data_IF_527891062421
#
_entry.id   IF_527891062421
#
_cell.length_a   1.000
_cell.length_b   1.000
_cell.length_c   1.000
_cell.angle_alpha   90.00
_cell.angle_beta   90.00
_cell.angle_gamma   90.00
#
_symmetry.space_group_name_H-M   'P 1'
#
loop_
_entity.id
_entity.type
_entity.pdbx_description
1 polymer ?
#
# COMPACT_ATOMS: atom_id res chain seq x y z
N UNK A 1 6.68 -28.53 -15.87
CA UNK A 1 5.55 -27.55 -17.15
C UNK A 1 4.60 -27.27 -16.65
N UNK A 2 3.93 -26.35 -16.03
CA UNK A 2 2.51 -26.18 -14.98
C UNK A 2 1.23 -26.49 -15.76
N UNK A 3 0.60 -27.70 -15.34
CA UNK A 3 -0.35 -27.63 -15.90
C UNK A 3 -1.54 -26.94 -16.02
N UNK A 4 -2.55 -26.41 -16.61
CA UNK A 4 -3.34 -25.46 -16.99
C UNK A 4 -4.32 -25.34 -15.63
N UNK A 5 -4.51 -26.15 -14.54
CA UNK A 5 -5.09 -26.32 -13.35
C UNK A 5 -3.65 -25.68 -12.27
N UNK A 6 -2.81 -25.63 -12.44
CA UNK A 6 -1.16 -25.46 -11.86
C UNK A 6 -0.89 -23.66 -12.32
N UNK A 7 -1.88 -23.53 -13.51
CA UNK A 7 -1.55 -22.16 -14.31
C UNK A 7 -2.60 -21.14 -13.01
N UNK A 8 -4.03 -21.75 -13.07
CA UNK A 8 -4.80 -21.34 -12.36
C UNK A 8 -4.50 -20.73 -10.90
N UNK A 9 -3.98 -22.22 -10.32
CA UNK A 9 -3.65 -21.80 -8.68
C UNK A 9 -2.64 -21.13 -8.57
N UNK A 10 -1.34 -20.83 -9.67
CA UNK A 10 -0.87 -19.98 -9.09
C UNK A 10 -1.34 -18.34 -9.43
N UNK A 11 -2.25 -18.09 -10.40
CA UNK A 11 -2.91 -17.17 -10.31
C UNK A 11 -3.88 -16.11 -9.20
N UNK A 12 -4.44 -17.66 -8.72
CA UNK A 12 -5.22 -17.63 -7.26
C UNK A 12 -4.17 -17.26 -6.41
N UNK A 13 -3.25 -17.75 -6.20
CA UNK A 13 -2.09 -17.62 -4.87
C UNK A 13 -1.26 -16.47 -5.13
N UNK A 14 -1.50 -15.80 -6.80
CA UNK A 14 -0.39 -14.51 -6.57
C UNK A 14 -1.31 -13.22 -6.95
N UNK A 15 -2.95 -13.87 -6.92
CA UNK A 15 -4.23 -12.57 -6.75
C UNK A 15 -3.68 -11.79 -8.46
N UNK A 16 -3.48 -13.23 -9.60
CA UNK A 16 -3.61 -12.75 -10.76
C UNK A 16 -4.49 -13.15 -11.50
N UNK A 17 -5.41 -13.78 -10.88
CA UNK A 17 -6.22 -14.23 -12.21
C UNK A 17 -7.11 -13.32 -13.51
N UNK A 18 -6.45 -12.04 -13.32
CA UNK A 18 -7.23 -10.84 -14.21
C UNK A 18 -6.09 -11.00 -15.17
N UNK A 19 -4.48 -11.69 -14.94
CA UNK A 19 -3.52 -11.55 -15.92
C UNK A 19 -3.74 -12.59 -16.84
N UNK A 20 -3.80 -12.28 -18.40
CA UNK A 20 -4.10 -13.19 -19.35
C UNK A 20 -2.33 -13.58 -19.35
N UNK A 21 -2.78 -14.83 -19.03
CA UNK A 21 -1.42 -15.96 -19.45
C UNK A 21 -1.40 -16.03 -20.96
N UNK A 22 -0.52 -15.99 -21.84
CA UNK A 22 -0.36 -16.34 -22.79
C UNK A 22 0.04 -17.70 -23.38
N UNK A 23 -0.56 -18.15 -24.49
CA UNK A 23 -0.62 -19.72 -24.51
C UNK A 23 1.14 -21.06 -24.40
N UNK A 24 1.79 -20.16 -24.59
CA UNK A 24 3.24 -20.48 -24.49
C UNK A 24 3.78 -20.53 -23.17
N UNK A 25 2.88 -19.97 -22.12
CA UNK A 25 3.08 -20.31 -21.08
C UNK A 25 3.07 -21.61 -20.77
N UNK A 26 2.45 -22.59 -21.22
CA UNK A 26 2.62 -23.98 -20.99
C UNK A 26 3.71 -24.57 -21.02
N UNK A 27 4.77 -23.48 -21.51
CA UNK A 27 6.29 -24.20 -22.17
C UNK A 27 7.12 -23.73 -20.51
N UNK A 28 6.45 -22.71 -19.83
CA UNK A 28 7.75 -22.16 -18.85
C UNK A 28 7.88 -22.76 -18.06
N UNK A 29 8.65 -22.61 -17.18
CA UNK A 29 8.94 -22.96 -15.39
C UNK A 29 8.19 -22.20 -14.39
N UNK A 30 7.79 -22.79 -13.30
CA UNK A 30 7.11 -22.45 -12.46
C UNK A 30 7.54 -21.05 -12.36
N UNK A 31 8.87 -21.44 -11.81
CA UNK A 31 9.53 -19.81 -11.26
C UNK A 31 8.97 -18.82 -12.60
N UNK A 32 9.29 -18.68 -14.26
CA UNK A 32 8.89 -18.08 -14.80
C UNK A 32 6.93 -17.34 -14.65
N UNK A 33 6.64 -18.05 -14.70
CA UNK A 33 5.14 -18.18 -14.33
C UNK A 33 4.95 -17.38 -13.43
N UNK A 34 5.48 -17.15 -12.12
CA UNK A 34 5.58 -16.51 -10.88
C UNK A 34 5.77 -14.89 -11.07
N UNK A 35 6.85 -14.83 -11.81
CA UNK A 35 7.62 -13.88 -12.28
C UNK A 35 6.74 -13.28 -12.91
N UNK A 36 5.86 -13.75 -13.95
CA UNK A 36 5.13 -13.01 -15.24
C UNK A 36 4.08 -12.60 -14.26
N UNK A 37 2.97 -13.48 -13.66
CA UNK A 37 1.90 -13.04 -12.65
C UNK A 37 2.05 -11.63 -11.94
N UNK A 38 3.84 -12.17 -11.32
CA UNK A 38 4.02 -10.90 -10.47
C UNK A 38 4.25 -10.02 -11.23
N UNK A 39 4.52 -9.87 -12.40
CA UNK A 39 4.70 -8.44 -12.96
C UNK A 39 3.22 -7.90 -13.40
N UNK A 40 2.25 -8.78 -13.28
CA UNK A 40 0.67 -7.75 -13.86
C UNK A 40 0.39 -8.49 -14.48
N UNK A 41 1.14 -9.42 -15.93
CA UNK A 41 1.41 -9.86 -17.18
C UNK A 41 2.38 -9.15 -18.08
N UNK A 42 3.14 -8.27 -17.39
CA UNK A 42 4.20 -7.68 -18.31
C UNK A 42 4.87 -8.65 -18.42
N UNK A 43 5.61 -9.23 -19.68
CA UNK A 43 6.90 -10.35 -20.11
C UNK A 43 7.93 -8.85 -19.92
N UNK A 44 8.82 -9.56 -18.89
CA UNK A 44 9.94 -8.63 -19.11
C UNK A 44 10.36 -8.91 -20.15
N UNK A 45 10.27 -8.36 -21.40
CA UNK A 45 11.34 -8.19 -22.37
C UNK A 45 12.50 -7.45 -21.63
N UNK A 46 13.44 -8.23 -22.32
CA UNK A 46 15.15 -8.34 -21.76
C UNK A 46 15.07 -6.64 -22.11
N UNK A 47 14.23 -5.64 -21.77
CA UNK A 47 14.48 -4.62 -21.59
C UNK A 47 16.18 -4.27 -20.88
N UNK A 48 17.21 -4.13 -21.69
CA UNK A 48 18.42 -3.79 -21.75
C UNK A 48 18.28 -2.95 -20.71
N UNK A 49 19.00 -3.41 -19.39
CA UNK A 49 19.28 -2.70 -17.65
C UNK A 49 19.53 -1.26 -18.12
N UNK A 50 18.97 -0.35 -18.59
CA UNK A 50 19.45 0.78 -18.62
C UNK A 50 20.33 0.72 -17.40
N UNK A 51 21.20 0.92 -17.10
CA UNK A 51 22.26 0.68 -15.59
C UNK A 51 21.48 2.02 -15.14
N UNK A 52 20.62 2.18 -13.90
CA UNK A 52 19.62 3.23 -13.81
C UNK A 52 21.04 4.14 -13.60
N UNK A 53 20.71 5.02 -13.61
CA UNK A 53 21.73 6.27 -13.00
C UNK A 53 22.13 6.25 -11.61
N UNK A 54 23.03 6.20 -11.42
CA UNK A 54 24.04 6.10 -9.84
C UNK A 54 22.72 7.11 -8.47
N UNK A 55 21.72 7.62 -9.10
CA UNK A 55 21.10 8.23 -8.49
C UNK A 55 20.29 7.72 -7.41
N UNK A 56 19.29 8.07 -6.30
CA UNK A 56 18.69 7.42 -5.23
C UNK A 56 17.76 7.19 -5.59
N UNK A 57 17.11 5.82 -5.51
CA UNK A 57 16.13 5.32 -5.96
C UNK A 57 14.92 5.91 -4.83
N UNK A 58 13.63 6.02 -4.91
CA UNK A 58 12.60 6.54 -4.07
C UNK A 58 12.68 5.47 -3.15
N UNK A 59 12.32 5.88 -2.11
CA UNK A 59 11.60 4.87 -0.93
C UNK A 59 10.54 5.15 -0.63
N UNK A 60 9.59 4.15 -0.37
CA UNK A 60 8.18 4.56 -0.20
C UNK A 60 7.54 3.91 0.74
N UNK A 61 7.58 4.52 2.20
CA UNK A 61 6.82 4.12 2.80
C UNK A 61 5.60 3.34 2.99
N UNK A 62 5.23 2.17 3.20
CA UNK A 62 3.40 1.60 2.72
C UNK A 62 3.16 1.55 4.36
N UNK A 63 2.18 2.35 4.84
CA UNK A 63 1.66 1.95 6.33
C UNK A 63 0.23 1.26 5.77
N UNK A 64 -0.08 0.39 6.96
CA UNK A 64 -1.32 -0.85 7.01
C UNK A 64 -2.29 -0.26 8.36
N UNK A 65 -3.64 0.57 7.63
CA UNK A 65 -3.90 0.43 8.95
C UNK A 65 -4.51 -0.82 10.06
N UNK A 66 -5.55 -0.43 11.00
CA UNK A 66 -6.35 -1.06 11.59
C UNK A 66 -6.04 -2.77 11.39
N UNK A 67 -5.80 -4.05 12.13
CA UNK A 67 -6.17 -5.34 11.37
C UNK A 67 -5.29 -5.68 10.59
N UNK A 68 -4.20 -5.60 10.02
CA UNK A 68 -3.32 -5.68 8.88
C UNK A 68 -2.47 -6.05 9.33
N UNK A 69 -1.33 -6.74 8.41
CA UNK A 69 -0.38 -7.24 8.19
C UNK A 69 0.82 -7.05 6.74
N UNK A 70 1.54 -7.48 6.63
CA UNK A 70 2.58 -7.41 5.64
C UNK A 70 2.03 -7.53 4.02
N UNK A 71 1.73 -9.40 4.94
CA UNK A 71 0.79 -10.20 3.87
C UNK A 71 -0.10 -9.39 3.08
N UNK A 72 -0.97 -9.35 4.20
CA UNK A 72 -2.17 -9.06 3.75
C UNK A 72 -2.07 -7.34 2.95
N UNK A 73 -1.18 -6.58 3.02
CA UNK A 73 -1.01 -5.18 2.40
C UNK A 73 -0.54 -5.69 1.04
N UNK A 74 0.51 -6.60 1.40
CA UNK A 74 0.72 -7.49 -0.28
C UNK A 74 -0.32 -8.14 -1.15
N UNK A 75 -1.35 -8.73 -0.50
CA UNK A 75 -2.44 -8.92 -1.05
C UNK A 75 -3.44 -7.72 -1.45
N UNK A 76 -3.23 -6.86 -1.14
CA UNK A 76 -4.37 -5.97 -1.33
C UNK A 76 -3.75 -5.09 -2.18
N UNK A 77 -2.41 -4.77 -2.41
CA UNK A 77 -1.81 -3.46 -3.01
C UNK A 77 -0.65 -4.53 -3.81
N UNK A 78 -0.72 -5.27 -4.12
CA UNK A 78 0.03 -6.16 -4.73
C UNK A 78 0.43 -5.52 -6.01
N UNK A 79 -0.54 -5.14 -7.15
CA UNK A 79 -0.19 -4.52 -8.49
C UNK A 79 0.16 -2.73 -7.96
N UNK A 80 0.29 -2.25 -6.68
CA UNK A 80 0.76 -0.63 -6.80
C UNK A 80 2.33 -1.06 -6.32
N UNK A 81 2.48 -2.53 -5.25
CA UNK A 81 4.25 -2.79 -5.32
C UNK A 81 4.67 -3.03 -6.60
N UNK A 82 4.23 -3.70 -6.94
CA UNK A 82 4.93 -4.32 -8.86
C UNK A 82 5.31 -3.06 -9.61
N UNK A 83 3.89 -2.17 -9.94
CA UNK A 83 4.61 -0.97 -10.71
C UNK A 83 4.95 -0.48 -9.89
N UNK A 84 5.34 0.62 -8.48
CA UNK A 84 6.76 0.67 -8.07
C UNK A 84 7.40 0.30 -8.41
N UNK A 85 8.31 -1.00 -7.95
CA UNK A 85 9.21 -1.74 -8.10
C UNK A 85 9.77 -1.54 -9.62
N UNK A 86 8.81 -1.47 -10.95
CA UNK A 86 9.13 -1.97 -12.27
C UNK A 86 9.56 -0.13 -12.51
N UNK A 87 9.32 0.93 -11.57
CA UNK A 87 9.45 1.92 -11.63
C UNK A 87 10.56 2.62 -11.00
N UNK A 88 11.28 1.56 -10.56
CA UNK A 88 12.84 1.92 -10.03
C UNK A 88 12.59 2.75 -8.78
N UNK A 89 11.53 2.41 -8.07
CA UNK A 89 10.92 2.37 -6.43
C UNK A 89 11.41 1.47 -5.46
N UNK A 90 12.31 1.36 -4.12
CA UNK A 90 12.01 0.57 -3.16
C UNK A 90 10.58 1.06 -2.53
N UNK A 91 10.06 -0.42 -1.43
CA UNK A 91 8.69 -0.39 -1.27
C UNK A 91 8.90 -0.98 0.20
N UNK A 92 8.44 -0.41 1.67
CA UNK A 92 8.67 -0.92 2.71
C UNK A 92 7.14 -0.91 3.60
N UNK A 93 6.70 -2.20 3.95
CA UNK A 93 5.70 -2.01 4.93
C UNK A 93 5.98 -2.04 6.13
N UNK A 94 4.84 -0.90 6.50
CA UNK A 94 5.32 -0.73 8.23
C UNK A 94 3.96 -1.34 8.83
N UNK A 95 3.87 -2.51 9.89
CA UNK A 95 2.59 -2.79 10.47
C UNK A 95 3.05 -1.86 11.95
N UNK A 96 1.65 -1.80 12.13
CA UNK A 96 1.37 -1.19 13.81
C UNK A 96 2.02 -2.31 15.22
N UNK A 97 3.09 -2.10 16.29
CA UNK A 97 3.42 -3.21 16.84
C UNK A 97 2.75 -3.85 17.68
N UNK A 98 1.10 -3.67 18.44
CA UNK A 98 0.19 -4.24 18.88
C UNK A 98 -0.17 -5.38 18.00
N UNK A 99 -0.07 -6.24 18.98
CA UNK A 99 -1.66 -7.26 18.36
C UNK A 99 -3.00 -7.17 18.26
N UNK A 100 -3.78 -7.35 17.49
CA UNK A 100 -5.34 -7.21 17.67
C UNK A 100 -5.17 -7.82 18.86
N UNK A 101 -6.38 -7.93 19.19
CA UNK A 101 -7.03 -8.27 20.37
C UNK A 101 -8.06 -9.68 19.81
N UNK A 102 -8.12 -10.12 20.35
CA UNK A 102 -9.18 -11.76 20.15
C UNK A 102 -10.51 -11.15 19.89
N UNK A 103 -11.01 -10.32 20.76
CA UNK A 103 -12.37 -9.50 20.92
C UNK A 103 -12.56 -8.25 19.65
N UNK A 104 -11.36 -8.02 19.11
CA UNK A 104 -12.09 -6.99 18.23
C UNK A 104 -12.67 -7.00 16.73
N UNK A 105 -13.28 -6.56 16.72
CA UNK A 105 -14.48 -6.92 15.90
C UNK A 105 -14.02 -6.70 13.96
N UNK A 106 -12.77 -5.84 14.00
CA UNK A 106 -11.96 -5.68 12.87
C UNK A 106 -11.03 -6.83 12.70
N UNK A 107 -10.66 -7.77 14.09
CA UNK A 107 -9.76 -8.59 13.49
C UNK A 107 -10.82 -9.97 13.17
N UNK A 108 -12.12 -9.77 13.93
CA UNK A 108 -12.94 -11.16 13.61
C UNK A 108 -12.96 -10.91 12.09
N UNK A 109 -13.27 -9.55 11.29
CA UNK A 109 -13.74 -9.61 10.20
C UNK A 109 -12.61 -10.00 9.00
N UNK A 110 -11.54 -9.50 9.34
CA UNK A 110 -10.21 -9.89 8.47
C UNK A 110 -9.58 -11.29 8.86
N UNK A 111 -10.11 -12.20 10.00
CA UNK A 111 -9.53 -13.36 9.49
C UNK A 111 -10.65 -14.57 9.21
N UNK A 112 -11.60 -13.90 8.57
CA UNK A 112 -12.85 -14.45 8.29
C UNK A 112 -12.33 -14.62 6.81
N UNK A 113 -11.48 -13.67 5.95
CA UNK A 113 -11.19 -13.04 4.85
C UNK A 113 -9.61 -13.76 4.37
N UNK A 114 -8.89 -13.49 5.20
CA UNK A 114 -7.63 -14.03 5.23
C UNK A 114 -7.07 -15.05 6.31
N UNK A 115 -7.59 -15.61 7.19
CA UNK A 115 -7.15 -16.87 8.10
C UNK A 115 -6.77 -16.08 9.32
N UNK A 116 -6.56 -17.17 10.17
CA UNK A 116 -5.85 -17.25 11.71
C UNK A 116 -4.34 -16.60 11.52
N UNK A 117 -3.97 -15.32 10.25
CA UNK A 117 -2.95 -14.94 10.88
C UNK A 117 -2.57 -13.87 12.29
N UNK A 118 -1.58 -13.65 12.52
CA UNK A 118 -1.46 -12.36 13.20
C UNK A 118 -2.04 -11.27 13.07
N UNK A 119 -2.57 -10.40 13.12
CA UNK A 119 -2.95 -8.91 13.04
C UNK A 119 -2.37 -8.08 13.97
N UNK A 120 -2.40 -6.91 13.30
CA UNK A 120 -1.74 -5.43 13.99
C UNK A 120 -2.37 -4.44 13.64
N UNK A 121 -2.15 -3.59 14.64
CA UNK A 121 -2.68 -2.14 14.61
C UNK A 121 -1.85 -1.48 15.41
N UNK A 122 -1.81 -0.17 15.11
CA UNK A 122 -0.94 0.84 15.51
C UNK A 122 -1.37 1.32 16.79
N UNK A 123 -2.71 1.57 17.38
CA UNK A 123 -3.55 1.71 18.06
C UNK A 123 -4.71 0.81 18.61
N UNK A 124 -5.32 0.67 19.41
CA UNK A 124 -6.89 0.46 19.69
C UNK A 124 -7.80 1.06 18.80
N UNK A 125 -8.55 0.67 17.93
CA UNK A 125 -9.40 1.51 17.02
C UNK A 125 -10.73 1.55 18.47
N UNK A 126 -11.01 3.19 18.48
CA UNK A 126 -12.42 2.88 19.21
C UNK A 126 -13.41 3.53 18.26
N UNK A 127 -15.02 3.39 18.16
CA UNK A 127 -15.87 4.43 17.84
C UNK A 127 -16.37 5.72 18.00
N UNK A 128 -16.49 6.58 18.02
CA UNK A 128 -17.13 7.71 18.04
C UNK A 128 -18.57 7.68 18.21
N UNK A 129 -19.64 8.52 18.99
CA UNK A 129 -20.63 8.94 18.62
C UNK A 129 -21.14 8.32 17.36
N UNK A 130 -20.92 8.93 16.93
CA UNK A 130 -21.02 8.76 15.00
C UNK A 130 -21.07 7.64 14.48
N UNK A 131 -20.00 6.74 14.92
CA UNK A 131 -19.82 5.59 14.47
C UNK A 131 -18.86 5.94 13.83
N UNK A 132 -17.91 6.94 13.67
CA UNK A 132 -16.73 6.53 12.83
C UNK A 132 -15.54 6.36 13.78
N UNK A 133 -14.24 5.80 13.03
CA UNK A 133 -13.16 5.15 13.55
C UNK A 133 -11.95 5.99 14.30
N UNK A 134 -11.89 6.09 15.50
CA UNK A 134 -10.99 6.69 16.26
C UNK A 134 -9.84 6.36 17.16
N UNK A 135 -8.88 6.99 17.62
CA UNK A 135 -8.25 6.16 18.35
C UNK A 135 -7.83 6.86 19.79
N UNK A 136 -7.60 6.07 21.06
CA UNK A 136 -7.28 6.74 22.27
C UNK A 136 -6.14 7.58 22.18
N UNK A 137 -6.11 8.98 22.69
CA UNK A 137 -5.27 9.86 22.24
C UNK A 137 -3.95 9.18 23.27
N UNK A 138 -3.47 8.67 24.15
CA UNK A 138 -2.17 8.32 24.54
C UNK A 138 -1.78 7.41 23.65
N UNK A 139 -2.44 5.86 23.40
CA UNK A 139 -2.34 4.95 22.38
C UNK A 139 -1.77 5.38 21.80
N UNK A 140 -2.46 6.53 20.43
CA UNK A 140 -2.15 7.14 19.21
C UNK A 140 -1.24 7.74 19.29
N UNK A 141 -0.89 8.40 19.78
CA UNK A 141 0.59 9.00 20.36
C UNK A 141 2.16 8.56 20.77
N UNK A 142 1.40 7.50 21.66
CA UNK A 142 2.52 6.59 21.53
C UNK A 142 3.04 5.45 20.33
N UNK A 143 1.96 5.17 19.21
CA UNK A 143 2.11 4.59 18.32
C UNK A 143 2.42 5.38 17.12
N UNK A 144 2.53 7.19 17.12
CA UNK A 144 3.09 7.85 16.34
C UNK A 144 4.40 7.72 16.69
N UNK A 145 5.13 7.92 18.01
CA UNK A 145 6.13 8.24 18.69
C UNK A 145 7.22 6.66 18.20
N UNK A 146 6.77 5.69 18.32
CA UNK A 146 7.41 4.21 17.64
C UNK A 146 7.41 4.07 16.46
N UNK A 147 6.61 4.64 15.41
CA UNK A 147 6.52 4.58 14.11
C UNK A 147 7.60 5.49 13.72
N UNK A 148 7.61 7.01 14.49
CA UNK A 148 8.67 7.97 13.89
C UNK A 148 10.22 7.25 14.36
N UNK A 149 10.44 6.47 15.50
CA UNK A 149 11.91 6.23 16.02
C UNK A 149 12.08 4.96 14.81
N UNK A 150 10.96 4.38 14.59
CA UNK A 150 11.68 2.96 13.11
C UNK A 150 12.01 3.53 12.31
N UNK A 151 11.27 5.20 11.65
CA UNK A 151 11.78 5.91 10.34
C UNK A 151 13.41 6.32 10.54
N UNK A 152 12.98 7.11 11.83
CA UNK A 152 14.60 7.45 11.99
C UNK A 152 15.18 6.54 12.33
N UNK A 153 15.73 5.32 12.66
CA UNK A 153 16.67 4.41 12.82
C UNK A 153 16.63 3.87 11.50
N UNK A 154 15.99 3.88 10.30
CA UNK A 154 16.08 3.97 9.12
C UNK A 154 17.23 4.65 8.65
N UNK A 155 17.40 5.99 9.06
CA UNK A 155 18.70 6.70 8.89
C UNK A 155 18.44 8.17 8.28
N UNK A 156 17.56 9.26 9.54
CA UNK A 156 17.61 10.65 8.71
C UNK A 156 17.09 11.40 9.40
N UNK A 157 15.96 11.60 10.65
CA UNK A 157 15.24 12.57 10.78
C UNK A 157 15.53 13.15 12.56
N UNK A 158 15.72 14.00 12.45
CA UNK A 158 15.60 15.07 14.37
C UNK A 158 14.05 14.90 14.71
N UNK A 159 14.00 14.07 15.68
CA UNK A 159 13.17 13.88 16.62
C UNK A 159 12.23 15.10 16.91
N UNK A 160 13.31 16.66 17.07
CA UNK A 160 12.39 18.14 17.24
C UNK A 160 12.12 18.59 16.27
N UNK A 161 12.11 18.11 14.90
CA UNK A 161 11.63 18.48 13.65
C UNK A 161 10.42 18.36 13.38
N UNK A 162 9.63 17.92 13.94
CA UNK A 162 8.57 16.84 13.52
C UNK A 162 7.25 17.59 15.15
N UNK A 163 7.43 17.71 15.83
CA UNK A 163 6.29 18.47 16.55
C UNK A 163 6.66 20.16 15.72
N UNK A 164 6.56 20.77 14.91
CA UNK A 164 7.19 21.46 14.10
C UNK A 164 6.32 21.23 12.56
N UNK A 165 5.99 20.49 12.39
CA UNK A 165 5.70 19.69 10.77
C UNK A 165 4.39 20.11 10.57
N UNK A 166 3.33 20.26 11.75
CA UNK A 166 2.12 20.65 11.26
C UNK A 166 2.02 21.94 11.80
N UNK A 167 2.40 22.97 11.94
CA UNK A 167 2.62 24.20 12.69
C UNK A 167 1.90 24.82 11.45
N UNK A 168 2.95 24.46 10.36
CA UNK A 168 2.45 25.09 9.03
C UNK A 168 2.25 23.99 8.20
N UNK A 169 1.29 24.06 6.56
CA UNK A 169 1.33 22.69 5.98
C UNK A 169 2.77 22.66 5.71
N UNK A 170 2.75 21.22 5.31
CA UNK A 170 4.03 20.46 4.96
C UNK A 170 4.68 21.14 3.68
N UNK A 171 5.46 21.35 3.84
CA UNK A 171 6.54 21.82 2.43
C UNK A 171 6.64 20.91 0.80
N UNK A 172 6.13 19.27 1.47
CA UNK A 172 6.12 18.36 0.79
C UNK A 172 4.59 18.06 0.69
N UNK A 173 5.04 18.00 -1.30
CA UNK A 173 3.60 17.59 -2.03
C UNK A 173 3.20 16.41 -1.45
N UNK A 174 1.41 15.81 -1.58
CA UNK A 174 1.30 14.60 -1.59
C UNK A 174 0.18 14.32 -2.13
N UNK A 175 0.21 13.03 -2.39
CA UNK A 175 -0.90 12.85 -3.33
C UNK A 175 -2.19 11.57 -2.36
N UNK A 176 -3.11 12.65 -2.03
CA UNK A 176 -4.08 11.85 -1.12
C UNK A 176 -5.07 11.18 -2.20
N UNK A 177 -5.45 9.50 -2.02
CA UNK A 177 -5.97 8.98 -2.70
C UNK A 177 -7.20 8.98 -1.58
N UNK A 178 -8.85 8.74 -2.18
CA UNK A 178 -9.69 7.69 -1.25
C UNK A 178 -10.98 7.58 -2.08
N UNK A 179 -11.68 6.13 -1.53
CA UNK A 179 -13.32 6.10 -2.31
C UNK A 179 -14.11 7.16 -1.75
N UNK A 180 -14.67 7.29 -2.80
CA UNK A 180 -15.90 8.49 -2.71
C UNK A 180 -16.70 8.11 -2.15
N UNK A 181 -16.91 6.38 -2.07
CA UNK A 181 -18.21 5.85 -0.78
C UNK A 181 -17.61 5.36 0.64
N UNK A 182 -16.45 6.07 0.73
CA UNK A 182 -15.77 5.08 2.12
C UNK A 182 -16.53 6.10 3.46
N UNK A 183 -17.09 5.48 4.12
CA UNK A 183 -17.82 5.85 5.31
C UNK A 183 -17.02 5.62 6.18
N UNK A 184 -15.89 4.47 6.05
CA UNK A 184 -14.88 4.32 7.65
C UNK A 184 -13.85 5.64 7.42
N UNK A 185 -13.24 6.22 6.53
CA UNK A 185 -12.57 7.16 6.60
C UNK A 185 -13.03 8.55 5.95
N UNK A 186 -14.30 8.93 5.70
CA UNK A 186 -14.98 9.73 5.28
C UNK A 186 -14.23 11.29 4.94
N UNK A 187 -13.64 11.61 6.00
CA UNK A 187 -13.73 13.39 6.38
C UNK A 187 -11.94 13.23 6.44
N UNK A 188 -11.13 11.81 6.78
CA UNK A 188 -9.82 12.20 6.98
C UNK A 188 -8.88 12.71 5.96
N UNK A 189 -9.01 12.02 4.86
CA UNK A 189 -8.55 11.92 3.78
C UNK A 189 -8.59 13.55 3.07
N UNK A 190 -9.66 14.26 3.37
CA UNK A 190 -9.89 15.39 2.83
C UNK A 190 -8.84 16.35 3.86
N UNK A 191 -9.51 16.17 4.46
CA UNK A 191 -8.71 16.89 6.06
C UNK A 191 -7.02 16.90 5.81
N UNK A 192 -6.91 15.74 5.55
CA UNK A 192 -5.00 15.32 5.28
C UNK A 192 -4.36 16.23 4.16
N UNK A 193 -5.16 16.65 2.56
CA UNK A 193 -4.62 17.82 2.18
C UNK A 193 -4.23 18.95 2.65
N UNK A 194 -4.98 19.45 3.54
CA UNK A 194 -4.77 20.68 3.91
C UNK A 194 -3.28 20.76 5.07
N UNK A 195 -2.75 19.55 5.43
CA UNK A 195 -1.42 19.73 6.06
C UNK A 195 -0.52 19.72 5.09
N UNK A 196 -0.49 19.72 3.58
CA UNK A 196 0.36 19.45 2.44
C UNK A 196 0.49 20.55 1.63
N UNK A 197 1.62 21.39 1.34
CA UNK A 197 1.87 22.24 0.31
C UNK A 197 2.04 21.22 -1.05
N UNK A 198 0.59 21.37 -2.06
CA UNK A 198 0.69 21.59 -3.32
C UNK A 198 0.18 19.69 -3.49
N UNK A 199 -0.78 19.34 -2.38
CA UNK A 199 -1.35 18.14 -2.20
C UNK A 199 -2.24 17.89 -3.11
N UNK A 200 -2.64 16.85 -3.68
CA UNK A 200 -3.69 16.31 -4.90
C UNK A 200 -4.74 15.10 -4.33
N UNK A 201 -6.11 15.45 -4.50
CA UNK A 201 -6.44 14.70 -3.93
C UNK A 201 -7.25 13.78 -4.99
N UNK A 202 -6.69 12.79 -4.90
CA UNK A 202 -7.64 11.82 -6.24
C UNK A 202 -8.66 11.15 -5.46
N UNK A 203 -9.99 11.40 -6.37
CA UNK A 203 -11.19 10.30 -5.80
C UNK A 203 -11.54 9.05 -6.41
N UNK A 204 -11.71 7.95 -6.34
CA UNK A 204 -12.29 6.64 -6.85
C UNK A 204 -13.51 6.06 -6.39
N UNK A 205 -14.59 5.71 -7.54
CA UNK A 205 -16.23 5.49 -7.27
C UNK A 205 -16.66 4.70 -5.91
N UNK A 206 -15.40 3.51 -5.78
CA UNK A 206 -15.68 2.85 -4.78
C UNK A 206 -15.64 2.89 -2.99
N UNK A 207 -15.83 1.79 -2.07
CA UNK A 207 -15.94 2.48 -0.80
C UNK A 207 -14.49 2.13 -0.21
N UNK A 208 -14.18 2.16 1.02
CA UNK A 208 -12.92 1.28 1.59
C UNK A 208 -12.31 0.74 1.58
N UNK A 209 -11.71 0.65 -0.53
CA UNK A 209 -10.44 -0.05 -0.63
C UNK A 209 -9.56 0.81 -0.89
N UNK A 210 -7.66 0.34 -1.17
CA UNK A 210 -7.03 1.00 -1.68
C UNK A 210 -6.77 1.36 -2.92
N UNK A 211 -7.38 0.09 -3.47
CA UNK A 211 -7.79 0.87 -5.75
C UNK A 211 -9.38 0.36 -5.68
N UNK A 212 -9.87 0.91 -7.29
CA UNK A 212 -10.83 0.46 -7.84
C UNK A 212 -10.93 -1.05 -7.96
N UNK A 213 -11.34 -2.00 -7.65
CA UNK A 213 -12.01 -3.63 -8.36
C UNK A 213 -12.05 -3.59 -9.86
N UNK A 214 -12.24 -2.43 -10.66
CA UNK A 214 -12.40 -2.44 -12.05
C UNK A 214 -10.90 -2.04 -12.43
N UNK A 215 -9.94 -3.15 -13.13
CA UNK A 215 -8.71 -3.03 -13.54
C UNK A 215 -8.61 -1.82 -14.32
N UNK A 216 -9.31 -1.03 -15.20
CA UNK A 216 -8.66 -0.04 -16.16
C UNK A 216 -8.77 1.26 -14.91
N UNK A 217 -9.89 1.36 -14.03
CA UNK A 217 -9.82 2.50 -12.96
C UNK A 217 -8.90 2.06 -12.41
N UNK A 218 -8.39 0.64 -11.62
CA UNK A 218 -6.98 0.51 -10.77
C UNK A 218 -5.28 1.00 -11.63
N UNK A 219 -5.63 0.64 -12.79
CA UNK A 219 -4.20 0.75 -13.54
C UNK A 219 -4.17 2.36 -13.82
N UNK A 220 -5.38 2.75 -14.25
CA UNK A 220 -5.41 4.34 -14.43
C UNK A 220 -4.42 5.33 -13.05
N UNK A 221 -5.82 5.05 -11.99
CA UNK A 221 -4.91 5.36 -10.55
C UNK A 221 -3.18 4.85 -10.21
N UNK A 222 -3.05 3.77 -10.54
CA UNK A 222 -1.08 3.14 -10.49
C UNK A 222 -0.52 4.12 -11.08
N UNK A 223 -0.74 3.96 -12.13
CA UNK A 223 0.09 5.25 -13.06
C UNK A 223 0.02 6.73 -12.31
N UNK A 224 -1.24 7.38 -12.12
CA UNK A 224 -1.22 8.43 -11.32
C UNK A 224 -0.14 8.28 -10.04
N UNK A 225 0.12 7.57 -9.24
CA UNK A 225 0.49 7.45 -7.88
C UNK A 225 2.39 6.86 -8.28
N UNK A 226 2.21 6.72 -9.43
CA UNK A 226 3.90 6.32 -10.08
C UNK A 226 4.76 7.70 -10.68
N UNK A 227 3.54 8.49 -11.78
CA UNK A 227 3.70 9.49 -12.25
C UNK A 227 4.17 10.60 -11.08
N UNK A 228 2.98 10.73 -9.79
CA UNK A 228 3.60 11.51 -8.89
C UNK A 228 4.88 11.42 -7.94
N UNK A 229 5.11 9.97 -8.05
CA UNK A 229 5.99 9.32 -7.39
C UNK A 229 7.67 10.01 -7.93
N UNK A 230 7.38 9.76 -9.39
CA UNK A 230 8.53 10.12 -9.94
C UNK A 230 8.77 11.61 -10.59
N UNK A 231 8.16 12.18 -10.82
CA UNK A 231 8.08 13.91 -10.62
C UNK A 231 8.75 14.59 -9.39
N UNK A 232 8.56 13.85 -8.22
CA UNK A 232 9.08 14.50 -6.68
C UNK A 232 10.26 13.79 -6.77
N UNK A 233 11.05 12.64 -7.09
CA UNK A 233 11.85 12.11 -6.79
C UNK A 233 12.63 11.32 -7.96
N UNK A 234 13.07 11.96 -8.95
CA UNK A 234 13.65 12.00 -10.57
C UNK A 234 14.55 10.67 -10.36
N UNK A 235 14.89 9.61 -10.75
CA UNK A 235 16.11 8.64 -10.83
C UNK A 235 17.54 9.53 -10.75
#
# INVERSE_FOLDING_TARGET
>A
MPSATRIAELQAENFAEDVEVPPEAAGWSEDRLVAFLESGGVESSAQGSLAAPLGRRARVACLHGTAGNERIFTIQASRLKLALKAAGADSAVYEGTEVIAAENPHGAAMRKIFGDQVLREYAPALLDEAGRRTYEPAAAEAAVADLEARIAGAGGCDADAWKRLFAAPLPVPALVVRGASDTVSAEGPVELVAHFRGARLVEHKEGHRPLPADRAAADGLIRDICSFVLERCPP
#
